data_IF_994217570305
#
_entry.id   IF_994217570305
#
_cell.length_a   1.000
_cell.length_b   1.000
_cell.length_c   1.000
_cell.angle_alpha   90.00
_cell.angle_beta   90.00
_cell.angle_gamma   90.00
#
_symmetry.space_group_name_H-M   'P 1'
#
loop_
_entity.id
_entity.type
_entity.pdbx_description
1 polymer ?
#
# COMPACT_ATOMS: atom_id res chain seq x y z
N UNK A 1 -15.87 15.39 -24.34
CA UNK A 1 -14.45 14.99 -23.63
C UNK A 1 -13.44 15.77 -24.12
N UNK A 2 -12.82 16.08 -23.51
CA UNK A 2 -11.55 17.25 -24.05
C UNK A 2 -10.21 15.98 -24.63
N UNK A 3 -10.10 15.95 -25.95
CA UNK A 3 -9.43 14.90 -26.64
C UNK A 3 -8.01 15.12 -25.94
N UNK A 4 -7.39 14.11 -25.04
CA UNK A 4 -6.10 13.96 -24.78
C UNK A 4 -4.73 13.59 -25.11
N UNK A 5 -5.08 14.71 -26.59
CA UNK A 5 -3.58 15.00 -26.95
C UNK A 5 -2.36 15.43 -27.31
N UNK A 6 -1.65 14.35 -26.89
CA UNK A 6 -0.07 15.48 -26.69
C UNK A 6 0.31 15.94 -28.36
N UNK A 7 0.86 17.23 -27.78
CA UNK A 7 1.35 17.93 -29.19
C UNK A 7 2.65 18.90 -29.26
N UNK A 8 3.58 18.87 -29.84
CA UNK A 8 4.60 19.46 -30.02
C UNK A 8 4.00 20.94 -31.15
N UNK A 9 4.90 22.03 -30.62
CA UNK A 9 4.34 23.11 -31.71
C UNK A 9 6.24 23.95 -31.58
N UNK A 10 6.18 24.37 -32.70
CA UNK A 10 7.79 25.11 -32.72
C UNK A 10 7.27 27.01 -32.60
N UNK A 11 8.51 27.32 -32.57
CA UNK A 11 8.46 28.64 -32.30
C UNK A 11 9.78 29.38 -32.86
N UNK A 12 9.84 30.65 -32.73
CA UNK A 12 11.25 31.32 -33.28
C UNK A 12 12.24 30.83 -32.11
N UNK A 13 12.24 30.50 -31.15
CA UNK A 13 13.25 30.49 -30.55
C UNK A 13 13.14 28.89 -29.86
N UNK A 14 12.73 28.17 -30.16
CA UNK A 14 12.30 26.48 -29.86
C UNK A 14 11.01 25.92 -29.69
N UNK A 15 11.11 25.37 -29.01
CA UNK A 15 9.72 23.96 -29.11
C UNK A 15 8.99 24.34 -27.62
N UNK A 16 7.40 24.01 -27.83
CA UNK A 16 7.02 23.74 -26.74
C UNK A 16 6.52 22.60 -27.01
N UNK A 17 5.92 21.68 -25.87
CA UNK A 17 5.30 19.97 -26.10
C UNK A 17 4.61 20.11 -24.44
N UNK A 18 3.72 19.43 -25.27
CA UNK A 18 2.26 19.16 -24.04
C UNK A 18 2.08 17.93 -24.14
N UNK A 19 1.89 17.13 -23.10
CA UNK A 19 1.81 15.48 -23.15
C UNK A 19 1.07 15.35 -21.70
N UNK A 20 -0.21 14.29 -22.17
CA UNK A 20 -0.86 13.81 -21.15
C UNK A 20 -0.60 11.98 -21.07
N UNK A 21 -0.64 11.75 -19.38
CA UNK A 21 -0.29 10.61 -18.80
C UNK A 21 -1.25 10.06 -18.29
N UNK A 22 -1.85 8.77 -18.36
CA UNK A 22 -2.94 8.25 -17.91
C UNK A 22 -2.50 7.65 -16.02
N UNK A 23 -3.07 8.25 -15.36
CA UNK A 23 -3.14 7.76 -13.93
C UNK A 23 -4.61 6.39 -13.28
N UNK A 24 -4.70 5.48 -13.41
CA UNK A 24 -5.54 4.46 -13.25
C UNK A 24 -5.13 3.71 -12.46
N UNK A 25 -5.79 2.94 -11.44
CA UNK A 25 -5.51 2.08 -10.28
C UNK A 25 -7.09 1.47 -9.88
N UNK A 26 -7.08 0.43 -9.03
CA UNK A 26 -8.49 -0.03 -8.88
C UNK A 26 -8.00 -0.44 -7.46
N UNK A 27 -8.90 -1.00 -6.52
CA UNK A 27 -9.02 -1.23 -5.04
C UNK A 27 -10.23 -2.32 -5.14
N UNK A 28 -9.89 -3.68 -4.47
CA UNK A 28 -10.70 -4.82 -4.66
C UNK A 28 -10.99 -4.98 -2.80
N UNK A 29 -12.22 -5.33 -2.36
CA UNK A 29 -12.52 -5.78 -0.98
C UNK A 29 -12.21 -7.70 -1.16
N UNK A 30 -11.43 -7.95 -0.71
CA UNK A 30 -11.93 -9.25 -0.93
C UNK A 30 -11.12 -10.62 -0.11
N UNK A 31 -12.37 -10.88 0.98
CA UNK A 31 -12.27 -11.51 2.30
C UNK A 31 -11.18 -13.00 1.43
N UNK A 32 -10.15 -13.38 1.65
CA UNK A 32 -9.04 -14.33 1.84
C UNK A 32 -8.40 -14.36 0.41
N UNK A 33 -7.91 -13.07 -0.25
CA UNK A 33 -6.85 -12.97 -1.52
C UNK A 33 -6.26 -14.04 -1.77
N UNK A 34 -5.77 -15.22 -0.84
CA UNK A 34 -5.33 -16.36 -1.27
C UNK A 34 -5.93 -17.54 -0.44
N UNK A 35 -7.37 -17.69 -0.64
CA UNK A 35 -8.35 -19.09 -1.11
C UNK A 35 -8.10 -19.02 -2.64
N UNK A 36 -7.89 -20.90 -2.75
CA UNK A 36 -8.04 -21.18 -4.01
C UNK A 36 -9.36 -21.02 -4.58
N UNK A 37 -10.53 -21.01 -3.91
CA UNK A 37 -11.67 -20.53 -4.69
C UNK A 37 -11.43 -19.13 -5.26
N UNK A 38 -10.61 -18.19 -4.94
CA UNK A 38 -11.04 -16.65 -5.14
C UNK A 38 -9.69 -17.04 -6.62
N UNK A 39 -10.63 -16.63 -7.79
CA UNK A 39 -9.50 -16.46 -8.68
C UNK A 39 -8.85 -14.71 -9.17
N UNK A 40 -8.93 -14.33 -8.40
CA UNK A 40 -9.17 -12.88 -8.61
C UNK A 40 -7.41 -12.30 -8.96
N UNK A 41 -6.94 -12.41 -7.73
CA UNK A 41 -5.13 -12.63 -8.09
C UNK A 41 -4.25 -13.50 -9.42
N UNK A 42 -4.81 -14.59 -8.68
CA UNK A 42 -4.59 -15.38 -10.17
C UNK A 42 -4.70 -14.98 -11.73
N UNK A 43 -5.57 -14.40 -11.34
CA UNK A 43 -6.23 -13.98 -13.32
C UNK A 43 -5.48 -12.62 -13.30
N UNK A 44 -5.05 -12.02 -12.41
CA UNK A 44 -3.29 -10.77 -12.89
C UNK A 44 -2.44 -11.70 -13.58
N UNK A 45 -2.06 -12.66 -13.12
CA UNK A 45 -0.76 -13.46 -13.26
C UNK A 45 -0.88 -14.39 -14.28
N UNK A 46 -2.19 -14.86 -14.92
CA UNK A 46 -2.19 -15.93 -16.03
C UNK A 46 -1.51 -15.94 -17.38
N UNK A 47 -1.54 -14.80 -17.57
CA UNK A 47 -1.12 -13.87 -18.96
C UNK A 47 0.61 -14.19 -19.16
N UNK A 48 1.24 -14.02 -17.84
CA UNK A 48 2.68 -14.27 -17.28
C UNK A 48 2.94 -15.44 -16.67
N UNK A 49 2.21 -16.65 -16.79
CA UNK A 49 2.33 -18.01 -16.12
C UNK A 49 3.14 -18.03 -14.88
N UNK A 50 3.91 -17.13 -14.58
CA UNK A 50 4.58 -16.62 -13.11
C UNK A 50 4.45 -15.56 -12.69
N UNK A 51 4.64 -15.56 -11.19
CA UNK A 51 4.66 -14.34 -10.33
C UNK A 51 6.28 -14.01 -9.38
N UNK A 52 6.87 -13.07 -9.39
CA UNK A 52 7.80 -12.51 -8.19
C UNK A 52 7.03 -11.71 -7.11
N UNK A 53 7.42 -12.22 -6.00
CA UNK A 53 6.55 -11.65 -4.61
C UNK A 53 7.66 -11.05 -3.94
N UNK A 54 7.83 -9.67 -3.46
CA UNK A 54 8.08 -9.27 -2.54
C UNK A 54 7.27 -9.25 -1.24
N UNK A 55 7.90 -10.11 -0.46
CA UNK A 55 6.67 -10.60 0.92
C UNK A 55 7.68 -10.26 1.82
N UNK A 56 6.77 -9.45 3.29
CA UNK A 56 7.31 -9.24 4.52
C UNK A 56 7.42 -10.83 4.62
N UNK A 57 8.75 -11.19 5.64
CA UNK A 57 9.20 -12.25 6.08
C UNK A 57 8.31 -12.67 7.56
N UNK A 58 7.83 -12.25 8.24
CA UNK A 58 6.49 -12.32 8.94
C UNK A 58 5.54 -12.97 8.28
N UNK A 59 4.84 -12.12 7.36
CA UNK A 59 3.71 -12.66 6.34
C UNK A 59 4.36 -14.19 5.82
N UNK A 60 5.19 -14.16 5.41
CA UNK A 60 5.72 -15.83 4.82
C UNK A 60 6.07 -16.32 6.06
N UNK A 61 5.96 -16.72 6.74
CA UNK A 61 5.96 -17.37 8.29
C UNK A 61 4.69 -17.72 8.15
N UNK A 62 3.65 -17.02 8.73
CA UNK A 62 2.37 -17.16 9.02
C UNK A 62 1.54 -17.77 7.47
N UNK A 63 1.62 -17.40 6.28
CA UNK A 63 0.77 -17.86 5.67
C UNK A 63 1.69 -18.03 3.72
N UNK A 64 2.64 -18.81 4.28
CA UNK A 64 3.74 -19.04 3.26
C UNK A 64 2.95 -20.42 2.47
N UNK A 65 2.96 -21.38 3.10
CA UNK A 65 1.98 -22.42 2.44
C UNK A 65 0.63 -22.01 2.03
N UNK A 66 0.35 -21.68 2.44
CA UNK A 66 -0.88 -21.24 2.37
C UNK A 66 -0.93 -20.25 0.61
N UNK A 67 -0.58 -19.76 0.56
CA UNK A 67 -0.14 -18.66 -0.55
C UNK A 67 0.92 -19.93 -2.00
N UNK A 68 1.89 -20.30 -1.54
CA UNK A 68 2.64 -21.42 -2.12
C UNK A 68 1.50 -22.51 -2.91
N UNK A 69 0.39 -22.53 -1.94
CA UNK A 69 -0.71 -23.42 -2.52
C UNK A 69 -1.35 -22.76 -3.41
N UNK A 70 -2.18 -21.58 -3.44
CA UNK A 70 -3.07 -20.86 -4.09
C UNK A 70 -2.09 -20.70 -5.32
N UNK A 71 -0.79 -20.49 -5.42
CA UNK A 71 -0.15 -20.47 -6.63
C UNK A 71 -0.11 -21.68 -7.57
N UNK A 72 0.28 -22.77 -6.95
CA UNK A 72 0.67 -23.96 -7.13
C UNK A 72 -0.90 -24.47 -7.93
N UNK A 73 -2.13 -24.21 -7.15
CA UNK A 73 -3.84 -24.77 -7.77
C UNK A 73 -3.69 -24.02 -8.92
N UNK A 74 -3.85 -22.62 -9.35
CA UNK A 74 -3.90 -22.08 -10.43
C UNK A 74 -2.52 -22.47 -11.34
N UNK A 75 -1.66 -23.25 -11.14
CA UNK A 75 -0.88 -23.59 -12.07
C UNK A 75 0.13 -22.97 -12.54
N UNK A 76 0.58 -21.21 -11.33
CA UNK A 76 1.25 -20.23 -11.59
C UNK A 76 2.74 -20.60 -10.74
N UNK A 77 4.22 -20.04 -11.87
CA UNK A 77 5.56 -20.29 -10.85
C UNK A 77 5.23 -19.06 -10.19
N UNK A 78 5.67 -19.44 -8.79
CA UNK A 78 5.84 -18.42 -7.93
C UNK A 78 7.00 -18.17 -7.28
N UNK A 79 7.87 -17.27 -7.12
CA UNK A 79 9.47 -16.64 -6.71
C UNK A 79 9.07 -15.54 -5.67
N UNK A 80 9.28 -15.87 -4.88
CA UNK A 80 9.02 -15.00 -3.46
C UNK A 80 10.99 -14.27 -2.82
N UNK A 81 10.86 -12.83 -2.69
CA UNK A 81 11.90 -12.29 -2.55
C UNK A 81 11.31 -11.54 -0.82
N UNK A 82 12.00 -12.53 0.26
CA UNK A 82 11.77 -12.22 1.63
C UNK A 82 12.13 -11.10 2.14
N UNK A 83 11.65 -10.16 2.67
CA UNK A 83 12.44 -8.52 3.48
C UNK A 83 11.56 -8.88 4.83
N UNK A 84 11.95 -7.71 5.63
CA UNK A 84 12.10 -7.45 7.16
C UNK A 84 12.53 -6.35 6.96
N UNK A 85 11.56 -5.08 6.92
CA UNK A 85 11.59 -4.33 6.39
C UNK A 85 11.01 -3.56 7.85
N UNK A 86 11.54 -2.99 8.91
CA UNK A 86 12.02 -1.86 9.96
C UNK A 86 12.05 -0.63 9.88
N UNK A 87 11.63 0.26 10.43
CA UNK A 87 11.98 1.67 10.02
C UNK A 87 13.50 2.57 9.62
N UNK A 88 14.25 1.52 10.43
CA UNK A 88 15.98 1.16 10.08
C UNK A 88 16.29 1.15 8.55
N UNK A 89 15.37 -0.03 8.54
CA UNK A 89 15.57 -1.03 6.87
C UNK A 89 14.88 -0.30 5.84
N UNK A 90 14.11 0.67 6.20
CA UNK A 90 13.51 0.82 4.76
C UNK A 90 14.13 2.28 4.60
N UNK A 91 15.30 1.48 3.69
CA UNK A 91 16.33 2.93 3.08
C UNK A 91 16.82 2.34 1.72
N UNK A 92 17.82 2.97 0.76
CA UNK A 92 18.41 2.51 -0.44
C UNK A 92 18.91 1.03 -0.57
N UNK A 93 19.35 0.64 0.34
CA UNK A 93 20.03 -0.78 0.43
C UNK A 93 18.91 -1.80 0.08
N UNK A 94 17.66 -1.97 1.01
CA UNK A 94 17.12 -2.48 0.65
C UNK A 94 16.03 -2.80 -0.52
N UNK A 95 16.08 -0.97 -0.70
CA UNK A 95 15.50 -0.85 -2.25
C UNK A 95 16.33 -1.47 -3.39
N UNK A 96 17.73 -1.40 -3.25
CA UNK A 96 18.86 -2.38 -4.97
C UNK A 96 18.87 -3.63 -3.96
N UNK A 97 18.66 -4.41 -3.03
CA UNK A 97 18.06 -5.90 -3.15
C UNK A 97 17.06 -6.43 -3.66
N UNK A 98 15.57 -5.67 -3.53
CA UNK A 98 14.71 -5.80 -4.41
C UNK A 98 14.84 -5.61 -5.87
N UNK A 99 15.80 -4.71 -6.27
CA UNK A 99 16.28 -4.20 -7.79
C UNK A 99 16.78 -5.56 -8.42
N UNK A 100 17.84 -6.14 -7.36
CA UNK A 100 18.65 -7.03 -7.91
C UNK A 100 17.42 -8.52 -8.13
N UNK A 101 16.90 -9.18 -7.42
CA UNK A 101 15.49 -9.97 -7.23
C UNK A 101 15.19 -9.83 -8.25
N UNK A 102 14.49 -8.71 -9.18
CA UNK A 102 13.87 -7.93 -10.23
C UNK A 102 14.64 -8.12 -11.27
N UNK A 103 16.26 -7.86 -11.38
CA UNK A 103 17.15 -8.20 -11.98
C UNK A 103 16.87 -9.89 -12.74
N UNK A 104 17.41 -10.25 -11.65
CA UNK A 104 17.51 -12.31 -11.43
C UNK A 104 15.99 -12.67 -12.06
N UNK A 105 15.12 -12.34 -11.58
CA UNK A 105 13.79 -12.76 -12.25
C UNK A 105 13.59 -12.24 -13.85
N UNK A 106 14.19 -11.26 -13.95
CA UNK A 106 14.04 -11.38 -15.68
C UNK A 106 12.68 -10.63 -16.13
N UNK A 107 12.33 -9.85 -14.43
CA UNK A 107 10.71 -9.16 -15.08
C UNK A 107 10.88 -8.42 -16.30
N UNK A 108 9.54 -8.63 -17.31
CA UNK A 108 8.87 -8.10 -18.69
C UNK A 108 8.51 -6.72 -17.84
N UNK A 109 8.69 -5.83 -19.21
CA UNK A 109 8.71 -4.46 -18.97
C UNK A 109 6.87 -4.09 -18.34
N UNK A 110 5.94 -4.78 -18.50
CA UNK A 110 4.21 -4.63 -18.45
C UNK A 110 4.28 -5.46 -17.07
N UNK A 111 5.02 -6.86 -16.76
CA UNK A 111 5.02 -7.92 -16.00
C UNK A 111 4.75 -7.24 -14.70
N UNK A 112 3.68 -7.53 -13.68
CA UNK A 112 3.63 -6.87 -12.23
C UNK A 112 4.21 -7.64 -11.02
N UNK A 113 4.94 -7.08 -10.35
CA UNK A 113 5.45 -7.49 -9.06
C UNK A 113 4.13 -7.59 -8.22
N UNK A 114 4.33 -8.65 -7.63
CA UNK A 114 3.14 -9.03 -6.87
C UNK A 114 3.79 -8.53 -5.17
N UNK A 115 3.22 -7.14 -4.05
CA UNK A 115 4.56 -6.58 -3.01
C UNK A 115 2.99 -7.01 -1.91
N UNK A 116 3.33 -7.92 -0.68
CA UNK A 116 2.77 -8.30 0.16
C UNK A 116 3.63 -7.74 1.43
N UNK A 117 2.31 -6.69 2.20
CA UNK A 117 3.00 -6.52 3.31
C UNK A 117 2.58 -5.43 3.73
N UNK A 118 2.94 -4.89 5.28
CA UNK A 118 2.37 -3.89 5.58
C UNK A 118 3.26 -2.54 4.85
N UNK A 119 3.03 -1.10 5.48
CA UNK A 119 3.32 0.21 4.75
C UNK A 119 4.65 0.35 4.47
N UNK A 120 5.92 -0.34 5.14
CA UNK A 120 7.16 -0.37 5.39
C UNK A 120 7.16 -1.37 3.74
N UNK A 121 6.65 -2.01 3.48
CA UNK A 121 7.14 -3.28 2.18
C UNK A 121 6.68 -2.49 1.38
N UNK A 122 5.44 -2.05 1.21
CA UNK A 122 4.59 -1.96 -0.14
C UNK A 122 5.42 -0.22 -0.28
N UNK A 123 5.75 0.71 0.21
CA UNK A 123 6.56 2.02 0.37
C UNK A 123 7.91 1.62 -0.45
N UNK A 124 8.81 0.68 -0.05
CA UNK A 124 10.20 0.42 -0.67
C UNK A 124 10.10 -0.67 -2.09
N UNK A 125 9.32 -1.29 -1.63
CA UNK A 125 8.95 -2.54 -3.27
C UNK A 125 8.41 -1.86 -3.97
N UNK A 126 7.52 -0.35 -4.08
CA UNK A 126 7.14 -0.43 -4.79
C UNK A 126 7.74 1.38 -5.22
N UNK A 127 8.65 1.73 -4.85
CA UNK A 127 9.86 3.24 -4.95
C UNK A 127 10.37 2.03 -5.97
N UNK A 128 11.08 0.33 -5.68
CA UNK A 128 11.67 -0.04 -6.31
C UNK A 128 11.06 -0.11 -7.86
N UNK A 129 10.01 -0.97 -8.23
CA UNK A 129 9.09 -0.82 -8.88
C UNK A 129 9.11 0.47 -10.02
N UNK A 130 8.60 1.95 -9.22
CA UNK A 130 8.96 3.03 -9.78
C UNK A 130 10.65 2.94 -10.83
N UNK A 131 11.06 3.15 -10.31
CA UNK A 131 12.44 3.21 -9.84
C UNK A 131 13.19 2.05 -11.83
N UNK A 132 12.64 0.85 -11.15
CA UNK A 132 12.95 -0.45 -12.40
C UNK A 132 12.22 0.06 -13.71
N UNK A 133 13.48 -0.14 -14.59
CA UNK A 133 13.18 0.32 -15.68
C UNK A 133 12.33 1.54 -15.83
N UNK A 134 12.21 2.95 -15.18
CA UNK A 134 11.72 3.98 -15.24
C UNK A 134 10.48 4.37 -14.96
N UNK A 135 9.21 2.69 -15.07
CA UNK A 135 8.22 2.41 -14.59
C UNK A 135 7.67 0.74 -14.71
N UNK A 136 7.87 0.22 -13.49
CA UNK A 136 7.67 -1.09 -13.55
C UNK A 136 6.34 -1.39 -13.14
N UNK A 137 5.28 -2.48 -13.22
CA UNK A 137 3.99 -2.40 -12.62
C UNK A 137 3.95 -2.97 -11.85
N UNK A 138 2.75 -2.67 -10.55
CA UNK A 138 2.97 -3.94 -9.46
C UNK A 138 1.59 -3.75 -8.84
N UNK A 139 1.04 -4.95 -8.04
CA UNK A 139 0.34 -5.40 -7.25
C UNK A 139 0.31 -5.29 -5.55
N UNK A 140 -0.55 -4.79 -4.90
CA UNK A 140 -0.78 -4.48 -3.50
C UNK A 140 -1.36 -5.15 -2.52
N UNK A 141 -1.21 -6.14 -1.67
CA UNK A 141 -1.96 -6.81 -0.88
C UNK A 141 -1.14 -6.16 0.28
N UNK A 142 -1.89 -4.89 0.85
CA UNK A 142 -1.68 -4.58 2.37
C UNK A 142 -1.68 -5.48 3.57
N UNK A 143 -1.05 -5.96 4.40
CA UNK A 143 -1.26 -6.36 5.55
C UNK A 143 -1.43 -6.04 6.99
N UNK A 144 -1.18 -4.93 6.92
CA UNK A 144 -1.45 -4.05 8.33
C UNK A 144 -2.73 -2.86 8.12
N UNK A 145 -3.33 -2.95 9.51
CA UNK A 145 -3.97 -1.75 9.06
C UNK A 145 -3.77 -0.05 8.51
N UNK A 146 -2.38 0.14 8.84
CA UNK A 146 -2.10 1.51 8.17
C UNK A 146 -1.76 0.85 6.54
N UNK A 147 -1.15 -0.10 6.49
CA UNK A 147 -1.60 -0.69 4.77
C UNK A 147 -2.55 -0.87 4.11
N UNK A 148 -4.05 -0.85 5.25
CA UNK A 148 -4.98 -0.99 4.18
C UNK A 148 -5.52 0.02 4.02
N UNK A 149 -5.96 0.89 5.06
CA UNK A 149 -6.81 2.26 5.28
C UNK A 149 -5.48 3.27 5.06
N UNK A 150 -4.15 3.38 4.86
CA UNK A 150 -3.23 4.38 4.38
C UNK A 150 -2.34 4.51 3.12
N UNK A 151 -1.48 3.98 3.93
CA UNK A 151 -0.33 3.82 2.87
C UNK A 151 -0.43 2.93 1.64
N UNK A 152 -1.15 2.19 1.42
CA UNK A 152 -1.41 1.24 -0.37
C UNK A 152 -3.11 2.05 -0.71
N UNK A 153 -3.38 3.21 -0.30
CA UNK A 153 -4.80 3.69 -0.57
C UNK A 153 -3.91 4.90 -1.35
N UNK A 154 -3.06 5.37 -0.58
CA UNK A 154 -1.81 6.58 -1.58
C UNK A 154 -1.10 5.78 -2.55
N UNK A 155 -0.30 6.72 -3.11
CA UNK A 155 0.73 6.46 -4.59
C UNK A 155 1.99 6.89 -4.67
N UNK A 156 2.27 7.11 -3.28
CA UNK A 156 3.31 7.92 -2.68
C UNK A 156 4.07 6.54 -2.07
N UNK A 157 5.38 6.64 -2.43
CA UNK A 157 6.22 5.43 -2.22
C UNK A 157 7.89 5.87 -2.29
N UNK A 158 8.09 5.49 -1.20
CA UNK A 158 9.57 6.07 -0.77
C UNK A 158 10.36 5.26 0.23
N UNK A 159 11.56 5.93 0.14
CA UNK A 159 12.59 5.21 1.26
C UNK A 159 13.05 6.69 2.09
N UNK A 160 13.79 6.37 3.23
CA UNK A 160 14.74 7.03 3.98
C UNK A 160 15.95 7.53 3.25
N UNK A 161 16.71 8.61 3.26
CA UNK A 161 17.96 8.89 3.27
C UNK A 161 18.55 9.53 4.51
N UNK A 162 20.02 9.02 5.22
CA UNK A 162 20.05 10.05 6.15
C UNK A 162 18.71 9.75 7.41
N UNK A 163 18.69 11.11 8.09
CA UNK A 163 17.84 11.33 9.08
C UNK A 163 16.71 11.65 8.52
N UNK A 164 16.27 11.93 7.30
CA UNK A 164 15.38 12.30 6.42
C UNK A 164 14.03 11.54 6.05
N UNK A 165 13.42 10.99 6.97
CA UNK A 165 12.14 10.71 6.81
C UNK A 165 11.24 10.64 5.28
N UNK A 166 11.23 9.64 4.47
CA UNK A 166 10.64 9.26 3.01
C UNK A 166 11.06 10.71 2.15
N UNK A 167 12.08 10.19 1.96
CA UNK A 167 13.30 11.76 1.66
C UNK A 167 13.19 11.13 0.07
N UNK A 168 13.39 9.73 -0.17
CA UNK A 168 13.86 9.33 -1.48
C UNK A 168 12.07 8.75 -1.88
N UNK A 169 11.68 9.00 -2.87
CA UNK A 169 10.46 8.11 -3.63
C UNK A 169 9.95 8.94 -4.78
N UNK A 170 8.49 8.42 -4.99
CA UNK A 170 7.87 8.29 -6.35
C UNK A 170 6.18 8.78 -6.11
N UNK A 171 5.88 9.32 -7.19
CA UNK A 171 4.19 8.86 -7.06
C UNK A 171 4.32 7.78 -8.47
N UNK A 172 4.16 6.58 -7.84
CA UNK A 172 4.05 5.67 -8.58
C UNK A 172 2.65 4.46 -7.84
N UNK A 173 1.82 5.05 -8.81
CA UNK A 173 0.43 3.76 -8.99
C UNK A 173 0.52 2.47 -8.88
N UNK A 174 -0.15 1.66 -8.44
CA UNK A 174 -0.45 0.28 -8.01
C UNK A 174 -1.16 -0.12 -9.25
N UNK A 175 -1.02 -1.42 -10.50
CA UNK A 175 -1.94 -1.49 -10.89
C UNK A 175 -4.00 -1.78 -9.97
N UNK A 176 -3.25 -2.73 -9.29
CA UNK A 176 -4.68 -3.02 -8.35
C UNK A 176 -3.89 -3.11 -6.51
N UNK A 177 -5.04 -2.88 -5.85
CA UNK A 177 -4.81 -3.33 -4.50
C UNK A 177 -5.74 -4.44 -3.71
N UNK A 178 -5.33 -5.03 -3.59
CA UNK A 178 -6.42 -6.02 -2.60
C UNK A 178 -6.55 -5.49 -1.10
N UNK A 179 -7.58 -5.42 -0.77
CA UNK A 179 -8.00 -5.10 0.36
C UNK A 179 -8.33 -6.61 1.21
N UNK A 180 -7.68 -7.27 1.60
CA UNK A 180 -8.27 -8.51 2.72
C UNK A 180 -7.81 -8.08 3.88
N UNK A 181 -8.87 -7.94 4.42
CA UNK A 181 -8.81 -7.63 5.99
C UNK A 181 -8.76 -8.26 7.04
N UNK A 182 -8.71 -10.21 6.71
CA UNK A 182 -8.92 -11.36 7.60
C UNK A 182 -7.18 -11.16 7.78
N UNK A 183 -6.28 -10.63 7.29
CA UNK A 183 -4.83 -10.19 7.59
C UNK A 183 -4.49 -10.08 9.06
N UNK A 184 -5.34 -8.89 9.91
CA UNK A 184 -6.11 -8.41 10.93
C UNK A 184 -5.83 -9.38 12.03
N UNK A 185 -6.05 -10.73 11.42
CA UNK A 185 -6.71 -11.44 12.70
C UNK A 185 -5.23 -11.98 13.37
N UNK A 186 -4.11 -12.27 12.62
CA UNK A 186 -2.66 -11.90 13.39
C UNK A 186 -2.18 -10.94 13.43
N UNK A 187 -2.73 -10.17 13.39
CA UNK A 187 -1.46 -8.73 13.32
C UNK A 187 -1.46 -8.43 14.86
N UNK A 188 -0.11 -8.42 15.11
CA UNK A 188 -0.17 -7.85 16.85
C UNK A 188 -0.95 -6.24 17.24
N UNK A 189 -1.77 -6.85 18.49
CA UNK A 189 -2.09 -5.16 19.30
C UNK A 189 -1.61 -3.59 18.66
N UNK A 190 -0.14 -3.92 19.42
CA UNK A 190 0.32 -2.40 18.81
C UNK A 190 0.42 -2.13 17.42
N UNK A 191 0.00 -2.82 16.48
CA UNK A 191 0.38 -2.58 14.79
C UNK A 191 -1.26 -2.31 14.51
N UNK A 192 -2.10 -2.53 15.27
CA UNK A 192 -3.65 -2.32 14.91
C UNK A 192 -3.93 -0.88 15.68
N UNK A 193 -3.23 -0.88 17.18
CA UNK A 193 -3.20 0.48 17.64
C UNK A 193 -2.79 1.88 17.03
N UNK A 194 -1.47 0.88 15.97
CA UNK A 194 -0.78 1.92 15.24
C UNK A 194 -1.37 2.68 13.85
N UNK A 195 -2.35 1.45 13.61
CA UNK A 195 -3.32 2.21 12.40
C UNK A 195 -4.57 2.62 12.49
N UNK A 196 -5.26 2.36 14.24
CA UNK A 196 -6.04 3.02 14.32
C UNK A 196 -5.87 4.50 14.60
N UNK A 197 -4.75 5.42 15.48
CA UNK A 197 -4.83 6.85 15.25
C UNK A 197 -4.73 7.29 13.67
N UNK A 198 -4.13 6.26 12.41
CA UNK A 198 -4.53 6.59 11.07
C UNK A 198 -5.95 7.21 10.75
N UNK A 199 -6.61 6.23 11.31
CA UNK A 199 -8.09 6.52 11.32
C UNK A 199 -9.00 7.22 11.72
N UNK A 200 -8.32 7.94 13.26
CA UNK A 200 -8.45 8.64 13.93
C UNK A 200 -8.35 10.64 13.12
N UNK A 201 -6.67 9.84 12.56
CA UNK A 201 -6.21 11.60 11.66
C UNK A 201 -7.42 12.28 10.94
N UNK A 202 -7.63 11.28 9.86
CA UNK A 202 -8.84 11.65 9.28
C UNK A 202 -10.12 11.62 9.15
N UNK A 203 -10.41 10.72 10.43
CA UNK A 203 -11.92 11.01 10.57
C UNK A 203 -12.18 12.21 11.30
N UNK A 204 -11.58 12.87 12.03
CA UNK A 204 -11.43 13.82 12.96
C UNK A 204 -11.07 14.96 12.37
N UNK A 205 -10.93 15.59 11.06
CA UNK A 205 -10.81 16.34 10.17
C UNK A 205 -11.84 16.34 9.14
N UNK A 206 -12.60 15.04 8.61
CA UNK A 206 -12.68 14.68 7.13
C UNK A 206 -14.11 14.13 7.31
N UNK A 207 -14.19 13.06 8.59
CA UNK A 207 -15.62 12.23 8.55
C UNK A 207 -16.28 12.01 9.94
N UNK A 208 -17.29 12.56 10.62
CA UNK A 208 -17.76 13.00 11.76
C UNK A 208 -18.28 11.35 11.98
N UNK A 209 -19.06 10.70 11.34
CA UNK A 209 -19.63 9.85 11.46
C UNK A 209 -18.52 8.44 12.13
N UNK A 210 -17.50 8.05 10.97
CA UNK A 210 -16.37 7.25 11.61
C UNK A 210 -15.64 7.64 12.66
N UNK A 211 -15.64 9.15 12.59
CA UNK A 211 -14.87 9.20 14.25
C UNK A 211 -15.53 9.23 15.33
N UNK A 212 -16.90 8.99 15.40
CA UNK A 212 -17.77 8.64 16.53
C UNK A 212 -18.25 7.16 16.51
N UNK A 213 -17.99 6.60 15.86
CA UNK A 213 -17.71 4.94 15.30
C UNK A 213 -16.86 4.69 16.18
N UNK A 214 -15.70 4.77 15.91
CA UNK A 214 -14.44 4.86 16.24
C UNK A 214 -14.05 5.05 18.00
N UNK A 215 -14.95 6.14 18.37
CA UNK A 215 -14.61 6.58 19.86
C UNK A 215 -15.23 5.80 20.59
N UNK A 216 -17.08 5.20 20.18
CA UNK A 216 -17.67 4.20 20.55
C UNK A 216 -17.45 2.81 20.47
N UNK A 217 -16.75 2.83 19.70
CA UNK A 217 -16.10 0.86 19.52
C UNK A 217 -14.45 0.89 19.46
N UNK A 218 -13.67 1.90 20.20
CA UNK A 218 -12.16 1.79 20.14
C UNK A 218 -11.99 0.65 20.89
N UNK A 219 -12.34 -0.21 21.94
CA UNK A 219 -11.59 -0.93 22.90
C UNK A 219 -12.03 -2.50 22.37
N UNK A 220 -13.57 -2.40 21.64
CA UNK A 220 -13.72 -4.00 20.87
C UNK A 220 -13.00 -3.78 19.85
N UNK A 221 -12.70 -2.79 18.44
CA UNK A 221 -11.85 -3.08 17.55
C UNK A 221 -10.47 -3.18 17.94
N UNK A 222 -9.71 -2.88 18.99
CA UNK A 222 -8.34 -2.61 19.15
C UNK A 222 -8.27 -3.97 19.40
N UNK A 223 -8.78 -5.07 20.16
CA UNK A 223 -8.46 -5.94 21.00
C UNK A 223 -9.29 -7.28 20.17
N UNK A 224 -10.20 -6.96 19.17
CA UNK A 224 -10.49 -7.79 17.82
C UNK A 224 -9.89 -7.74 16.67
N UNK A 225 -8.78 -6.68 16.60
CA UNK A 225 -8.49 -6.40 15.27
C UNK A 225 -9.39 -6.44 14.28
N UNK A 226 -10.18 -5.62 14.63
CA UNK A 226 -11.41 -4.55 13.77
C UNK A 226 -12.30 -5.62 13.17
N UNK A 227 -12.56 -6.77 14.35
CA UNK A 227 -13.84 -7.64 14.14
C UNK A 227 -13.00 -8.93 13.51
N UNK A 228 -11.81 -9.44 13.14
CA UNK A 228 -11.42 -10.12 12.53
C UNK A 228 -10.64 -11.43 14.03
N UNK A 229 -10.61 -10.98 15.21
CA UNK A 229 -10.58 -12.38 16.16
C UNK A 229 -11.47 -12.95 16.28
N UNK A 230 -11.25 -14.27 16.52
CA UNK A 230 -12.29 -15.18 17.06
C UNK A 230 -13.40 -14.78 18.02
N UNK A 231 -14.50 -14.94 17.72
CA UNK A 231 -15.70 -14.80 18.70
C UNK A 231 -16.20 -13.18 18.64
N UNK A 232 -15.55 -12.65 17.95
CA UNK A 232 -16.36 -10.95 17.51
C UNK A 232 -17.64 -11.11 16.78
N UNK A 233 -18.59 -10.22 17.07
CA UNK A 233 -19.57 -10.39 16.71
C UNK A 233 -19.99 -9.89 15.32
N UNK A 234 -20.80 -10.17 14.74
CA UNK A 234 -21.13 -10.25 13.52
C UNK A 234 -21.75 -8.48 13.40
N UNK A 235 -22.39 -7.59 14.27
CA UNK A 235 -22.63 -6.35 14.10
C UNK A 235 -21.09 -5.55 14.56
N UNK A 236 -19.84 -6.03 15.34
CA UNK A 236 -18.72 -5.17 15.17
C UNK A 236 -17.69 -5.60 14.20
N UNK A 237 -18.06 -6.50 13.73
CA UNK A 237 -17.87 -6.81 11.86
C UNK A 237 -17.79 -6.30 11.05
N UNK A 238 -19.62 -5.89 11.07
CA UNK A 238 -19.94 -4.75 9.92
C UNK A 238 -19.90 -3.50 9.84
N UNK A 239 -19.34 -2.95 11.68
CA UNK A 239 -19.29 -1.41 12.04
C UNK A 239 -17.28 -1.49 11.54
N UNK A 240 -16.92 -1.95 11.63
CA UNK A 240 -15.23 -2.56 11.26
C UNK A 240 -15.24 -2.31 10.14
N UNK A 241 -15.86 -3.15 9.11
CA UNK A 241 -15.80 -2.86 7.52
C UNK A 241 -16.52 -1.73 7.00
N UNK A 242 -17.81 -1.26 7.85
CA UNK A 242 -17.95 0.54 7.46
C UNK A 242 -16.85 1.46 7.87
N UNK A 243 -16.24 1.32 9.22
CA UNK A 243 -15.52 1.98 9.27
C UNK A 243 -14.21 2.38 7.98
N UNK A 244 -13.56 1.20 8.31
CA UNK A 244 -12.45 1.11 7.41
C UNK A 244 -12.89 1.43 5.65
N UNK A 245 -13.98 1.04 5.26
CA UNK A 245 -14.62 1.60 3.94
C UNK A 245 -14.93 3.12 3.82
N UNK A 246 -15.64 4.20 4.78
CA UNK A 246 -15.42 4.96 4.96
C UNK A 246 -14.39 5.66 4.67
N UNK A 247 -12.98 5.44 5.75
CA UNK A 247 -11.89 6.39 5.67
C UNK A 247 -11.05 6.14 4.90
N UNK A 248 -10.99 4.79 4.01
CA UNK A 248 -10.30 5.14 2.13
C UNK A 248 -11.23 5.40 1.63
N UNK A 249 -12.50 5.60 1.67
CA UNK A 249 -12.89 6.41 0.86
C UNK A 249 -13.32 7.98 0.84
N UNK A 250 -12.76 8.33 1.91
CA UNK A 250 -12.59 9.96 2.55
C UNK A 250 -11.04 10.55 2.58
N UNK A 251 -10.81 9.26 2.27
CA UNK A 251 -9.16 9.50 1.73
C UNK A 251 -8.69 9.53 0.44
N UNK A 252 -9.33 8.86 -0.29
CA UNK A 252 -9.10 8.53 -1.69
C UNK A 252 -9.72 10.13 -2.57
N UNK A 253 -10.93 11.04 -2.14
CA UNK A 253 -11.53 11.83 -2.07
C UNK A 253 -11.04 13.02 -1.83
N UNK A 254 -9.88 13.13 -1.07
CA UNK A 254 -9.06 14.01 -0.69
C UNK A 254 -7.90 14.51 -1.62
N UNK A 255 -7.24 12.99 -1.75
CA UNK A 255 -6.04 12.80 -1.98
C UNK A 255 -5.94 12.66 -3.99
N UNK A 256 -7.10 11.89 -4.44
CA UNK A 256 -7.22 11.87 -5.67
C UNK A 256 -6.96 13.16 -6.86
N UNK A 257 -7.88 14.24 -6.46
CA UNK A 257 -7.59 15.66 -7.21
C UNK A 257 -6.30 16.48 -6.83
N UNK A 258 -5.39 15.62 -5.84
CA UNK A 258 -4.09 16.17 -5.92
C UNK A 258 -2.46 14.83 -5.55
N UNK A 259 -2.64 14.11 -6.56
CA UNK A 259 -1.86 12.94 -6.32
C UNK A 259 -0.81 13.02 -6.71
N UNK A 260 -0.22 14.33 -6.96
CA UNK A 260 1.38 14.93 -7.06
C UNK A 260 1.91 15.90 -6.05
N UNK A 261 0.79 16.02 -5.27
CA UNK A 261 0.72 17.15 -4.24
C UNK A 261 1.22 18.17 -4.50
N UNK A 262 0.68 18.69 -5.64
CA UNK A 262 0.66 20.12 -6.34
C UNK A 262 0.27 21.44 -5.56
N UNK A 263 -0.85 21.52 -4.69
CA UNK A 263 -1.53 21.70 -3.50
C UNK A 263 -1.02 21.60 -2.81
N UNK A 264 -0.49 22.35 -1.44
CA UNK A 264 0.43 21.95 -0.35
C UNK A 264 -0.83 21.89 0.92
N UNK A 265 -1.85 22.81 0.68
CA UNK A 265 -2.93 22.65 1.92
C UNK A 265 -3.66 21.08 1.77
N UNK A 266 -2.99 20.19 2.85
CA UNK A 266 -3.46 19.17 2.88
C UNK A 266 -4.21 18.25 4.47
N UNK A 267 -5.68 18.66 3.96
CA UNK A 267 -6.26 17.75 4.79
C UNK A 267 -5.61 16.62 5.83
N UNK A 268 -5.45 15.55 5.02
CA UNK A 268 -4.83 14.51 5.47
C UNK A 268 -3.14 14.74 6.27
N UNK A 269 -2.43 15.70 5.96
CA UNK A 269 -1.43 15.71 6.23
C UNK A 269 -1.58 16.20 8.02
N UNK A 270 -3.13 16.17 8.24
CA UNK A 270 -2.77 16.60 9.93
C UNK A 270 -2.14 15.54 10.73
N UNK A 271 -1.78 16.04 12.11
CA UNK A 271 -0.66 14.98 12.67
C UNK A 271 0.62 14.63 12.00
N UNK A 272 0.52 15.39 10.57
CA UNK A 272 2.30 15.04 10.17
C UNK A 272 3.37 15.93 9.91
N UNK A 273 2.68 17.47 10.86
CA UNK A 273 3.92 18.50 11.09
C UNK A 273 4.69 17.84 11.87
N UNK A 274 4.56 18.09 13.40
CA UNK A 274 5.55 17.78 14.53
C UNK A 274 6.10 16.16 14.33
N UNK A 275 4.96 15.38 13.97
CA UNK A 275 5.08 14.02 14.84
C UNK A 275 6.46 13.59 13.65
N UNK A 276 6.58 14.15 12.30
CA UNK A 276 7.76 13.70 11.36
C UNK A 276 9.11 13.86 12.39
N UNK A 277 9.34 15.02 12.92
CA UNK A 277 10.62 15.17 13.28
C UNK A 277 10.56 14.73 14.83
N UNK A 278 9.58 14.83 15.36
CA UNK A 278 9.41 14.04 16.90
C UNK A 278 10.08 12.36 16.40
N UNK A 279 9.44 11.73 15.71
CA UNK A 279 9.79 10.25 15.21
C UNK A 279 11.60 10.03 14.90
N UNK A 280 12.15 11.26 14.25
CA UNK A 280 13.29 11.09 14.01
C UNK A 280 13.96 11.77 14.74
N UNK A 281 13.71 12.54 15.88
CA UNK A 281 14.19 12.78 17.31
C UNK A 281 14.16 11.29 18.48
N UNK A 282 13.35 10.73 18.16
CA UNK A 282 13.52 9.60 19.05
C UNK A 282 14.16 8.37 18.61
N UNK A 283 14.70 8.22 17.56
CA UNK A 283 15.71 7.91 16.61
C UNK A 283 17.46 8.32 17.05
N UNK A 284 17.41 9.24 17.88
CA UNK A 284 18.89 9.73 18.38
C UNK A 284 19.00 9.11 19.76
N UNK A 285 18.28 8.41 20.25
CA UNK A 285 18.41 8.22 21.89
C UNK A 285 18.29 6.85 22.19
N UNK A 286 18.99 5.82 20.94
CA UNK A 286 18.83 4.50 21.02
C UNK A 286 19.54 3.75 19.83
#
# INVERSE_FOLDING_TARGET
>A
MSDMNASVTENANGFQVCGYEKIEYDFEFLDGVFDTANGNLANCYRVWNRCLAVMDHNIYTLYGERIERYFAHHGLELRIHKTMIGEKAKNMETLLAIVDTMTDFGIYRKEPVLVVGGGLVTDVAGFACAAYRRNTNYIRIPTTVIGLIDASVSIKVAVNYGQYKNRLGAYHAPMHTFLDFTFLRTLPISQIRNGFAELIKISSCAHKDTYDLLEKHCEDLINTGFGRADGASIELIATADKICRAGIFEMLKLESPNLHEIMLDRVIAYGHTSAKLLMSLVRRST
#
